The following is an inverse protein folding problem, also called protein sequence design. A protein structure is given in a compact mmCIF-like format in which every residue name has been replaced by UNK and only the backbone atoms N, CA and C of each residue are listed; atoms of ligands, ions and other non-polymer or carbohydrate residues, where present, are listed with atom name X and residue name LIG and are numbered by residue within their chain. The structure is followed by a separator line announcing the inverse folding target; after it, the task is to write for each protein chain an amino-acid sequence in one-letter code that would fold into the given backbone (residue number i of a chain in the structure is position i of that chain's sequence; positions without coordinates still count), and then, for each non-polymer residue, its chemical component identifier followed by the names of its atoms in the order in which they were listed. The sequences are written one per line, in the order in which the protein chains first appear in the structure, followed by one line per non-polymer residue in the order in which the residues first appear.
data_IF_406413057795
#
_entry.id   IF_406413057795
#
_cell.length_a   1.000
_cell.length_b   1.000
_cell.length_c   1.000
_cell.angle_alpha   90.00
_cell.angle_beta   90.00
_cell.angle_gamma   90.00
#
_symmetry.space_group_name_H-M   'P 1'
#
loop_
_entity.id
_entity.type
_entity.pdbx_description
1 polymer ?
#
# COMPACT_ATOMS: atom_id res chain seq x y z
N UNK A 1 12.05 13.91 -14.29
CA UNK A 1 11.02 14.30 -13.77
C UNK A 1 11.11 15.64 -13.03
N UNK A 2 10.64 16.96 -13.27
CA UNK A 2 11.10 17.94 -12.44
C UNK A 2 10.06 17.85 -11.28
N UNK A 3 8.72 17.47 -10.90
CA UNK A 3 8.01 17.31 -9.98
C UNK A 3 7.37 15.81 -9.83
N UNK A 4 7.52 15.43 -8.63
CA UNK A 4 7.44 13.72 -8.39
C UNK A 4 6.74 14.02 -6.82
N UNK A 5 5.52 12.86 -7.03
CA UNK A 5 4.65 12.69 -5.39
C UNK A 5 5.38 11.27 -5.11
N UNK A 6 5.67 10.97 -4.27
CA UNK A 6 5.83 9.15 -3.86
C UNK A 6 4.65 8.70 -2.71
N UNK A 7 4.04 8.29 -2.98
CA UNK A 7 2.76 7.67 -2.14
C UNK A 7 2.92 6.33 -1.78
N UNK A 8 3.18 5.98 -0.55
CA UNK A 8 2.96 4.42 0.02
C UNK A 8 1.81 3.91 0.20
N UNK A 9 1.04 3.05 -0.28
CA UNK A 9 -0.28 2.37 0.15
C UNK A 9 -0.03 1.46 1.23
N UNK A 10 -0.26 1.64 2.27
CA UNK A 10 0.39 0.88 3.78
C UNK A 10 -1.12 -0.09 4.28
N UNK A 11 -0.63 -1.30 3.82
CA UNK A 11 -1.80 -1.95 4.65
C UNK A 11 -1.69 -2.32 5.84
N UNK A 12 -3.28 -2.63 6.56
CA UNK A 12 -3.60 -2.15 7.92
C UNK A 12 -1.90 -3.30 8.52
N UNK A 13 -2.15 -4.28 8.37
CA UNK A 13 -1.14 -5.29 8.90
C UNK A 13 -0.87 -6.48 8.04
N UNK A 14 -0.06 -7.05 8.04
CA UNK A 14 0.83 -7.90 7.34
C UNK A 14 -0.06 -9.34 7.75
N UNK A 15 -0.70 -9.88 8.82
CA UNK A 15 -1.68 -10.59 9.05
C UNK A 15 -3.47 -10.31 8.31
N UNK A 16 -3.86 -9.30 8.22
CA UNK A 16 -4.48 -8.78 7.58
C UNK A 16 -4.35 -8.79 5.90
N UNK A 17 -2.98 -8.47 5.67
CA UNK A 17 -2.48 -8.94 4.03
C UNK A 17 -2.53 -10.58 3.96
N UNK A 18 -2.17 -11.48 4.84
CA UNK A 18 -2.13 -13.16 4.50
C UNK A 18 -3.52 -13.18 4.48
N UNK A 19 -4.63 -13.05 5.75
CA UNK A 19 -5.69 -13.15 5.22
C UNK A 19 -6.58 -13.05 3.76
N UNK A 20 -6.26 -11.44 3.53
CA UNK A 20 -6.91 -10.95 2.59
C UNK A 20 -6.20 -12.00 1.31
N UNK A 21 -5.28 -12.39 1.25
CA UNK A 21 -4.53 -13.17 -0.14
C UNK A 21 -4.75 -14.83 0.13
N UNK A 22 -4.81 -15.08 1.24
CA UNK A 22 -5.81 -16.62 1.33
C UNK A 22 -7.23 -16.86 1.12
N UNK A 23 -7.59 -16.03 1.89
CA UNK A 23 -8.95 -15.95 0.99
C UNK A 23 -9.74 -15.66 -0.35
N UNK A 24 -8.03 -15.21 -1.01
CA UNK A 24 -8.61 -15.21 -2.56
C UNK A 24 -8.58 -16.71 -3.56
N UNK A 25 -8.43 -17.53 -2.94
CA UNK A 25 -7.86 -19.01 -2.96
C UNK A 25 -7.32 -19.64 -4.54
N UNK A 26 -6.72 -18.62 -5.04
CA UNK A 26 -6.34 -18.63 -6.46
C UNK A 26 -4.85 -18.40 -6.49
N UNK A 27 -3.93 -18.82 -5.28
CA UNK A 27 -2.66 -18.30 -5.26
C UNK A 27 -2.11 -19.81 -4.04
N UNK A 28 -1.09 -20.21 -4.55
CA UNK A 28 -0.30 -21.41 -4.12
C UNK A 28 0.39 -20.40 -2.98
N UNK A 29 0.55 -21.45 -1.88
CA UNK A 29 1.04 -21.20 -0.95
C UNK A 29 2.44 -20.38 -0.76
N UNK A 30 3.57 -20.84 -1.42
CA UNK A 30 4.97 -20.41 -2.10
C UNK A 30 4.55 -18.83 -2.37
N UNK A 31 3.75 -19.14 -3.54
CA UNK A 31 3.53 -17.17 -4.38
C UNK A 31 3.16 -16.50 -2.89
N UNK A 32 2.06 -16.89 -1.99
CA UNK A 32 1.86 -16.43 -1.04
C UNK A 32 2.85 -15.87 0.36
N UNK A 33 3.97 -16.94 0.44
CA UNK A 33 5.11 -16.30 0.98
C UNK A 33 5.63 -15.55 0.84
N UNK A 34 6.20 -15.74 -0.65
CA UNK A 34 6.92 -14.90 -1.47
C UNK A 34 6.31 -12.78 -1.44
N UNK A 35 5.04 -13.48 -1.56
CA UNK A 35 4.16 -11.58 -1.36
C UNK A 35 4.64 -11.33 0.22
N UNK A 36 4.38 -11.90 1.10
CA UNK A 36 4.09 -11.46 2.42
C UNK A 36 5.72 -11.34 2.80
N UNK A 37 6.96 -12.06 2.49
CA UNK A 37 8.32 -11.35 2.99
C UNK A 37 8.58 -10.23 1.74
N UNK A 38 8.19 -9.75 0.72
CA UNK A 38 8.25 -8.81 -0.07
C UNK A 38 7.58 -7.54 0.41
N UNK A 39 6.36 -7.47 0.84
CA UNK A 39 5.66 -6.79 1.65
C UNK A 39 6.38 -6.62 2.99
N UNK A 40 7.03 -7.30 3.74
CA UNK A 40 7.51 -6.93 4.95
C UNK A 40 8.46 -5.65 4.95
N UNK A 41 9.35 -6.53 3.40
CA UNK A 41 10.84 -4.95 3.26
C UNK A 41 10.15 -4.18 2.37
N UNK A 42 9.11 -4.17 1.77
CA UNK A 42 8.60 -2.56 1.19
C UNK A 42 7.77 -1.95 2.64
N UNK A 43 7.66 -2.52 3.36
CA UNK A 43 6.99 -1.83 4.45
C UNK A 43 8.43 -1.11 5.24
N UNK A 44 9.69 -1.40 5.12
CA UNK A 44 10.87 -0.97 5.44
C UNK A 44 11.42 0.63 4.84
N UNK A 45 10.85 0.31 3.75
CA UNK A 45 10.59 1.33 2.49
C UNK A 45 9.53 2.40 3.24
N UNK A 46 8.63 2.25 3.85
CA UNK A 46 7.31 3.08 3.87
C UNK A 46 8.23 4.47 3.67
N UNK A 47 9.20 4.70 5.00
CA UNK A 47 9.74 6.08 5.98
C UNK A 47 10.00 6.65 4.72
N UNK A 48 10.44 5.86 3.21
CA UNK A 48 11.08 6.80 2.18
C UNK A 48 10.20 7.22 1.24
N UNK A 49 9.22 7.21 1.56
CA UNK A 49 7.90 7.96 0.84
C UNK A 49 7.56 8.90 1.50
N UNK A 50 7.24 10.03 0.48
CA UNK A 50 6.48 11.68 0.67
C UNK A 50 5.18 11.56 1.67
N UNK A 51 4.27 10.45 1.03
CA UNK A 51 3.02 10.44 1.96
C UNK A 51 2.90 8.92 2.16
N UNK A 52 2.35 8.63 3.60
CA UNK A 52 1.84 7.45 3.87
C UNK A 52 0.30 6.71 3.69
N UNK A 53 -0.81 6.31 2.98
CA UNK A 53 -1.85 6.41 2.93
C UNK A 53 -2.22 5.14 3.80
N UNK A 54 -2.81 4.84 4.76
CA UNK A 54 -3.61 3.44 5.50
C UNK A 54 -4.40 2.64 4.92
N UNK A 55 -4.22 1.67 3.95
CA UNK A 55 -5.38 1.02 3.65
C UNK A 55 -6.23 0.23 4.40
N UNK A 56 -6.97 0.77 5.74
CA UNK A 56 -7.55 0.32 6.52
C UNK A 56 -8.93 -0.07 5.52
N UNK A 57 -9.49 0.83 5.22
CA UNK A 57 -10.76 1.29 4.58
C UNK A 57 -10.76 1.67 3.24
N UNK A 58 -11.34 1.39 2.22
CA UNK A 58 -10.98 1.32 0.69
C UNK A 58 -11.31 2.51 0.44
N UNK A 59 -12.58 3.32 1.29
CA UNK A 59 -13.42 4.75 1.05
C UNK A 59 -12.43 5.60 1.61
N UNK A 60 -12.08 5.96 2.91
CA UNK A 60 -11.09 6.65 3.61
C UNK A 60 -9.44 6.67 2.72
N UNK A 61 -9.23 5.45 2.43
CA UNK A 61 -7.70 5.58 1.57
C UNK A 61 -7.89 6.24 0.00
N UNK A 62 -9.05 5.94 -0.24
CA UNK A 62 -9.13 6.71 -1.86
C UNK A 62 -9.91 7.79 -1.54
N UNK A 63 -10.46 8.32 -0.58
CA UNK A 63 -10.16 10.37 -0.50
C UNK A 63 -9.17 10.55 0.19
N UNK A 64 -8.38 10.37 0.60
CA UNK A 64 -6.64 10.56 1.25
C UNK A 64 -6.03 11.08 -0.26
N UNK A 65 -6.17 9.67 -1.09
CA UNK A 65 -5.35 9.61 -2.61
C UNK A 65 -5.59 10.61 -3.47
N UNK A 66 -7.25 11.07 -3.16
CA UNK A 66 -7.73 11.63 -4.19
C UNK A 66 -7.50 12.92 -3.88
N UNK A 67 -7.02 13.49 -2.39
CA UNK A 67 -6.85 14.87 -1.84
C UNK A 67 -5.68 15.04 -2.25
N UNK A 68 -4.46 14.19 -2.18
CA UNK A 68 -3.02 14.09 -1.89
C UNK A 68 -2.98 14.73 -3.48
N UNK A 69 -3.62 13.79 -4.35
CA UNK A 69 -3.16 14.13 -6.04
C UNK A 69 -3.80 15.33 -6.17
N UNK A 70 -5.12 15.98 -5.89
CA UNK A 70 -5.66 17.05 -6.62
C UNK A 70 -4.71 18.18 -5.81
N UNK A 71 -3.75 18.47 -4.61
CA UNK A 71 -3.14 19.36 -4.13
C UNK A 71 -1.80 19.06 -5.00
N UNK A 72 -0.91 17.95 -5.47
CA UNK A 72 0.12 17.72 -6.08
C UNK A 72 -0.15 18.80 -7.66
N UNK A 73 -1.64 18.56 -8.60
CA UNK A 73 -2.11 19.03 -9.66
C UNK A 73 -1.83 20.39 -9.71
N UNK A 74 -2.68 21.07 -8.12
CA UNK A 74 -2.64 22.70 -8.08
C UNK A 74 -1.50 23.23 -7.57
N UNK A 75 -0.50 22.71 -7.55
CA UNK A 75 0.76 23.17 -6.64
C UNK A 75 1.93 23.10 -7.80
#
# INVERSE_FOLDING_TARGET
PDQTITIFIKPPSLATLKQRLTNRETESTETLKMRLDKAENEMKLAPKFQHIVHNNILSEAGAELEELVTQFIKS
#
